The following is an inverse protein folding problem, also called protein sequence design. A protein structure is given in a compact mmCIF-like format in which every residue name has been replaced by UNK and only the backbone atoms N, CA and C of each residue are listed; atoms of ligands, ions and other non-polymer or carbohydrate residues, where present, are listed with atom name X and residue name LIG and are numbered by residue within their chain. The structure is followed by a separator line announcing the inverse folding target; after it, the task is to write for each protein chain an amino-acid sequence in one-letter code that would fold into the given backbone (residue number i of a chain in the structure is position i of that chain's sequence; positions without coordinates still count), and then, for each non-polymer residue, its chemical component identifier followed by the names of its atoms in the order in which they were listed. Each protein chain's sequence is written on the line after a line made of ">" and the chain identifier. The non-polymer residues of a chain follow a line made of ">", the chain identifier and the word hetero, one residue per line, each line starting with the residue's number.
data_IF_729802817861
#
_entry.id   IF_729802817861
#
_cell.length_a   1.000
_cell.length_b   1.000
_cell.length_c   1.000
_cell.angle_alpha   90.00
_cell.angle_beta   90.00
_cell.angle_gamma   90.00
#
_symmetry.space_group_name_H-M   'P 1'
#
loop_
_entity.id
_entity.type
_entity.pdbx_description
1 polymer ?
#
# COMPACT_ATOMS: atom_id res chain seq x y z
N UNK A 1 -1.41 6.44 30.85
CA UNK A 1 -1.24 7.93 30.69
C UNK A 1 -0.09 8.25 30.10
N UNK A 2 -0.64 8.92 28.93
CA UNK A 2 0.62 9.40 28.03
C UNK A 2 1.47 10.22 28.84
N UNK A 3 3.12 10.28 28.91
CA UNK A 3 3.90 11.46 30.03
C UNK A 3 3.64 12.68 28.25
N UNK A 4 3.10 13.63 28.18
CA UNK A 4 3.47 15.13 27.87
C UNK A 4 4.82 15.34 27.09
N UNK A 5 5.83 14.19 27.79
CA UNK A 5 6.94 14.07 26.63
C UNK A 5 7.53 13.36 25.59
N UNK A 6 6.29 12.15 25.58
CA UNK A 6 6.50 11.27 24.63
C UNK A 6 6.38 12.00 23.59
N UNK A 7 6.87 11.49 22.15
CA UNK A 7 6.72 11.93 20.73
C UNK A 7 5.60 11.53 20.25
N UNK A 8 4.87 12.18 19.55
CA UNK A 8 3.95 12.83 19.45
C UNK A 8 3.19 11.26 18.57
N UNK A 9 3.94 10.81 18.18
CA UNK A 9 3.62 9.39 16.88
C UNK A 9 3.99 8.04 17.17
N UNK A 10 5.65 7.73 17.71
CA UNK A 10 5.89 6.62 18.63
C UNK A 10 6.23 6.48 19.83
N UNK A 11 5.25 7.88 20.46
CA UNK A 11 5.84 7.38 22.11
C UNK A 11 7.06 7.17 22.93
N UNK A 12 8.31 7.47 22.13
CA UNK A 12 9.65 7.48 22.59
C UNK A 12 9.76 8.82 23.25
N UNK A 13 10.14 9.13 24.76
CA UNK A 13 10.21 9.77 25.19
C UNK A 13 11.43 11.03 24.00
N UNK A 14 10.85 12.34 24.46
CA UNK A 14 11.41 13.70 23.82
C UNK A 14 11.61 14.59 24.94
N UNK A 15 12.85 15.24 24.40
CA UNK A 15 12.81 16.96 24.77
C UNK A 15 12.72 18.31 23.85
N UNK A 16 12.90 17.61 22.57
CA UNK A 16 12.54 18.32 21.69
C UNK A 16 11.16 18.79 21.17
N UNK A 17 10.54 20.25 20.57
CA UNK A 17 9.11 20.51 20.97
C UNK A 17 9.03 21.29 19.61
N UNK A 18 7.98 21.41 19.36
CA UNK A 18 7.73 21.75 18.00
C UNK A 18 7.45 23.54 18.47
N UNK A 19 8.06 24.30 17.88
CA UNK A 19 8.16 26.10 18.01
C UNK A 19 6.56 26.37 18.09
N UNK A 20 5.95 25.90 17.43
CA UNK A 20 4.40 26.83 17.41
C UNK A 20 3.48 26.24 18.41
N UNK A 21 3.13 24.82 18.34
CA UNK A 21 1.92 23.89 19.01
C UNK A 21 2.48 23.11 20.24
N UNK A 22 4.41 23.02 20.46
CA UNK A 22 4.66 22.42 21.54
C UNK A 22 4.48 21.17 21.49
N UNK A 23 4.00 20.34 20.43
CA UNK A 23 4.03 19.21 20.12
C UNK A 23 5.72 18.29 20.75
N UNK A 24 5.88 17.23 21.72
CA UNK A 24 6.92 16.22 21.45
C UNK A 24 7.26 15.70 20.27
N UNK A 25 9.04 15.57 19.75
CA UNK A 25 9.14 14.73 18.75
C UNK A 25 10.74 14.12 19.16
N UNK A 26 10.66 13.04 18.81
CA UNK A 26 12.09 12.74 18.91
C UNK A 26 13.16 12.27 17.68
N UNK A 27 12.59 12.59 16.57
CA UNK A 27 13.72 13.10 15.50
C UNK A 27 13.24 14.17 14.55
N UNK A 28 13.83 14.16 13.61
CA UNK A 28 13.47 15.32 12.24
C UNK A 28 12.88 14.51 11.67
N UNK A 29 12.67 13.40 11.20
CA UNK A 29 11.93 12.10 10.27
C UNK A 29 10.31 12.39 11.16
N UNK A 30 10.63 12.44 12.33
CA UNK A 30 8.88 12.57 13.01
C UNK A 30 8.45 13.95 13.39
N UNK A 31 9.31 14.73 12.85
CA UNK A 31 8.83 16.32 13.38
C UNK A 31 8.30 16.69 11.65
N UNK A 32 8.95 15.93 10.38
CA UNK A 32 8.12 16.54 9.58
C UNK A 32 6.96 15.64 9.34
N UNK A 33 6.31 14.61 9.83
CA UNK A 33 5.17 14.15 9.85
C UNK A 33 3.81 14.86 10.52
N UNK A 34 4.55 15.75 11.28
CA UNK A 34 3.75 16.51 12.19
C UNK A 34 3.48 18.17 11.30
N UNK A 35 3.97 18.29 10.15
CA UNK A 35 3.57 19.40 9.51
C UNK A 35 3.16 18.80 8.00
N UNK A 36 2.61 19.23 7.88
CA UNK A 36 1.55 19.78 6.48
C UNK A 36 2.56 20.01 5.33
N UNK A 37 2.32 19.01 4.37
CA UNK A 37 3.14 19.29 2.68
C UNK A 37 2.72 20.69 2.40
N UNK A 38 1.49 20.73 2.57
CA UNK A 38 0.31 21.99 1.54
C UNK A 38 0.66 23.20 1.54
N UNK A 39 0.91 23.16 3.37
CA UNK A 39 0.89 25.14 4.14
C UNK A 39 2.02 25.03 5.17
N UNK A 40 2.65 24.11 6.01
CA UNK A 40 3.49 24.04 6.74
C UNK A 40 2.47 24.07 7.89
N UNK A 41 1.27 24.01 8.12
CA UNK A 41 0.85 23.97 9.20
C UNK A 41 1.19 22.99 10.43
N UNK A 42 0.86 23.19 11.72
CA UNK A 42 0.70 21.79 12.29
C UNK A 42 -0.28 20.97 12.17
N UNK A 43 -0.01 19.66 12.38
CA UNK A 43 -1.12 18.92 11.82
C UNK A 43 -1.57 18.33 13.70
N UNK A 44 -2.69 18.62 13.20
CA UNK A 44 -3.53 18.41 15.03
C UNK A 44 -3.71 17.19 15.60
N UNK A 45 -2.76 16.27 15.47
CA UNK A 45 -2.76 14.86 15.87
C UNK A 45 -1.55 14.29 17.03
N UNK A 46 -2.01 13.65 17.71
CA UNK A 46 -0.69 12.97 18.50
C UNK A 46 -1.22 11.11 18.58
N UNK A 47 -0.42 10.22 18.75
CA UNK A 47 -0.83 9.09 19.22
C UNK A 47 -0.86 8.93 20.27
N UNK A 48 -1.24 7.94 21.46
CA UNK A 48 -1.81 7.14 22.49
C UNK A 48 -1.76 6.17 22.23
N UNK A 49 -1.56 5.17 23.55
CA UNK A 49 -1.68 3.60 23.57
C UNK A 49 -2.45 3.14 24.52
N UNK A 50 -3.64 2.02 24.21
CA UNK A 50 -4.10 1.37 25.48
C UNK A 50 -4.17 -0.51 25.06
N UNK A 51 -3.63 -1.00 25.97
CA UNK A 51 -3.95 -2.29 26.07
C UNK A 51 -4.70 -2.76 25.46
N UNK A 52 -5.62 -2.06 24.90
CA UNK A 52 -7.27 -3.14 24.73
C UNK A 52 -7.41 -2.44 22.96
N UNK A 53 -6.42 -1.35 22.71
CA UNK A 53 -7.10 -1.25 21.57
C UNK A 53 -5.88 -0.90 20.74
N UNK A 54 -4.47 -1.13 20.90
CA UNK A 54 -3.63 -0.82 20.70
C UNK A 54 -2.79 0.66 20.61
N UNK A 55 -2.70 0.79 19.20
CA UNK A 55 -2.31 2.45 18.96
C UNK A 55 -3.14 3.32 18.67
N UNK A 56 -3.62 4.35 19.09
CA UNK A 56 -4.93 5.27 18.25
C UNK A 56 -4.39 6.80 18.44
N UNK A 57 -4.91 7.71 17.47
CA UNK A 57 -4.65 8.59 17.30
C UNK A 57 -5.87 9.94 18.12
N UNK A 58 -5.51 10.76 18.62
CA UNK A 58 -6.03 11.71 19.37
C UNK A 58 -6.06 13.12 18.60
N UNK A 59 -6.99 14.05 18.49
CA UNK A 59 -6.61 15.87 18.52
C UNK A 59 -6.34 16.20 19.61
N UNK A 60 -5.18 16.92 19.01
CA UNK A 60 -4.03 18.06 20.04
C UNK A 60 -5.03 19.24 20.42
N UNK A 61 -5.96 19.57 19.57
CA UNK A 61 -7.24 21.28 19.69
C UNK A 61 -8.59 20.80 18.89
N UNK A 62 -8.98 21.49 19.06
CA UNK A 62 -10.10 21.69 18.23
C UNK A 62 -10.22 21.48 16.55
N UNK A 63 -10.71 21.51 15.61
CA UNK A 63 -10.48 21.06 14.61
C UNK A 63 -11.60 21.55 13.75
N UNK A 64 -11.36 22.49 13.13
CA UNK A 64 -12.50 23.39 12.48
C UNK A 64 -12.84 22.31 10.89
N UNK A 65 -14.39 22.51 10.40
CA UNK A 65 -14.52 21.90 9.44
C UNK A 65 -13.73 22.45 8.12
N UNK A 66 -13.48 21.58 7.45
CA UNK A 66 -12.61 20.87 6.05
C UNK A 66 -10.97 21.42 6.67
N UNK A 67 -10.76 21.37 8.03
CA UNK A 67 -9.18 21.60 8.72
C UNK A 67 -8.36 19.46 8.36
N UNK A 68 -7.22 20.04 7.34
CA UNK A 68 -6.31 18.75 7.50
C UNK A 68 -6.11 18.47 8.60
N UNK A 69 -6.16 16.98 9.03
CA UNK A 69 -5.66 16.85 10.49
C UNK A 69 -4.92 15.42 10.07
N UNK A 70 -4.47 15.09 9.00
CA UNK A 70 -3.55 14.08 9.07
C UNK A 70 -2.86 13.67 7.40
N UNK A 71 -1.53 13.62 7.10
CA UNK A 71 -1.12 13.72 5.94
C UNK A 71 -0.30 11.91 5.60
N UNK A 72 -0.47 11.34 4.89
CA UNK A 72 0.10 10.22 4.33
C UNK A 72 0.77 9.70 3.37
N UNK A 73 1.65 9.29 3.09
CA UNK A 73 2.00 8.82 1.30
C UNK A 73 2.06 7.20 1.64
N UNK A 74 0.92 6.78 0.51
CA UNK A 74 0.95 4.97 0.44
C UNK A 74 2.24 4.67 0.23
N UNK A 75 2.54 3.70 1.34
CA UNK A 75 3.82 2.51 1.04
C UNK A 75 3.89 2.14 -0.18
N UNK A 76 2.91 1.84 -0.90
CA UNK A 76 2.68 1.07 -1.94
C UNK A 76 1.46 1.22 -2.41
N UNK A 77 1.31 1.18 -3.83
CA UNK A 77 0.19 0.82 -4.42
C UNK A 77 -0.02 -0.07 -5.70
N UNK A 78 -1.14 -0.51 -5.98
CA UNK A 78 -1.44 -0.97 -6.82
C UNK A 78 -2.43 -1.85 -7.14
N UNK A 79 -2.87 -2.65 -8.69
CA UNK A 79 -4.39 -3.11 -8.29
C UNK A 79 -5.04 -3.91 -7.95
N UNK A 80 -6.13 -3.71 -7.58
CA UNK A 80 -6.97 -5.03 -6.78
C UNK A 80 -6.80 -5.91 -7.48
N UNK A 81 -7.82 -7.14 -7.12
CA UNK A 81 -7.72 -8.50 -7.76
C UNK A 81 -8.91 -8.08 -8.64
N UNK A 82 -10.01 -7.72 -7.85
CA UNK A 82 -11.23 -7.45 -8.31
C UNK A 82 -11.63 -6.07 -9.01
N UNK A 83 -10.44 -5.73 -10.21
CA UNK A 83 -10.75 -4.75 -11.08
C UNK A 83 -10.90 -5.34 -12.57
N UNK A 84 -11.12 -4.58 -13.31
CA UNK A 84 -10.54 -5.01 -14.94
C UNK A 84 -9.41 -4.57 -14.60
N UNK A 85 -8.79 -4.93 -16.17
CA UNK A 85 -7.39 -4.45 -16.68
C UNK A 85 -7.13 -3.46 -16.80
N UNK A 86 -5.82 -2.83 -16.00
CA UNK A 86 -5.39 -1.44 -15.97
C UNK A 86 -3.89 -1.78 -16.01
N UNK A 87 -2.65 -0.32 -16.66
CA UNK A 87 -1.73 0.06 -16.78
C UNK A 87 -1.30 -0.31 -15.05
N UNK A 88 -0.39 -1.48 -15.11
CA UNK A 88 0.37 -1.90 -14.09
C UNK A 88 1.29 -0.53 -13.07
N UNK A 89 1.75 0.61 -14.23
CA UNK A 89 2.35 1.61 -13.92
C UNK A 89 1.54 2.67 -13.29
N UNK A 90 0.57 3.09 -14.41
CA UNK A 90 -0.45 4.08 -13.44
C UNK A 90 -1.69 3.97 -13.14
N UNK A 91 -2.17 2.88 -13.16
CA UNK A 91 -3.46 2.31 -13.11
C UNK A 91 -4.89 2.69 -13.65
N UNK A 92 -4.49 3.15 -14.85
CA UNK A 92 -4.93 3.53 -16.15
C UNK A 92 -6.00 2.54 -16.65
N UNK A 93 -7.19 2.28 -16.39
CA UNK A 93 -8.16 1.29 -17.10
C UNK A 93 -8.06 0.72 -18.45
N UNK A 94 -7.57 -0.48 -19.24
CA UNK A 94 -7.36 -1.15 -20.28
C UNK A 94 -8.48 -1.35 -20.74
N UNK A 95 -8.59 -1.50 -21.98
CA UNK A 95 -9.18 -2.26 -23.34
C UNK A 95 -8.00 -3.30 -24.27
N UNK A 96 -8.75 -4.62 -24.72
CA UNK A 96 -8.31 -5.12 -25.35
C UNK A 96 -7.49 -4.46 -26.28
N UNK A 97 -8.43 -3.57 -27.23
CA UNK A 97 -7.34 -2.17 -27.72
C UNK A 97 -6.61 -1.51 -27.43
N UNK A 98 -6.61 -1.11 -26.36
CA UNK A 98 -5.59 -0.10 -26.10
C UNK A 98 -4.75 -0.13 -24.98
N UNK A 99 -4.03 -1.56 -25.05
CA UNK A 99 -3.06 -1.67 -24.23
C UNK A 99 -1.45 -2.63 -24.93
N UNK A 100 -0.77 -2.59 -24.37
CA UNK A 100 0.60 -2.74 -24.66
C UNK A 100 1.25 -3.51 -23.54
N UNK A 101 1.41 -5.47 -24.25
CA UNK A 101 2.35 -6.11 -23.10
C UNK A 101 3.56 -5.47 -22.60
N UNK A 102 4.18 -5.72 -21.27
CA UNK A 102 5.05 -4.66 -21.06
C UNK A 102 6.36 -5.47 -22.22
N UNK A 103 7.37 -4.80 -22.71
CA UNK A 103 8.19 -4.68 -23.38
C UNK A 103 9.35 -5.30 -22.90
N UNK A 104 9.32 -5.18 -21.53
CA UNK A 104 10.60 -6.14 -20.84
C UNK A 104 10.44 -7.45 -20.57
N UNK A 105 9.26 -7.78 -20.93
CA UNK A 105 9.06 -9.12 -21.12
C UNK A 105 8.18 -10.17 -19.62
N UNK A 106 7.92 -9.22 -18.63
CA UNK A 106 7.05 -9.83 -17.38
C UNK A 106 5.83 -9.90 -17.77
N UNK A 107 5.12 -9.88 -18.75
CA UNK A 107 3.67 -10.52 -19.93
C UNK A 107 2.66 -9.40 -18.71
N UNK A 108 2.79 -8.56 -17.74
CA UNK A 108 1.84 -7.51 -17.95
C UNK A 108 1.36 -6.63 -18.90
N UNK A 109 0.06 -6.03 -18.89
CA UNK A 109 -0.17 -5.13 -19.56
C UNK A 109 0.05 -3.76 -19.23
N UNK A 110 0.54 -2.76 -20.05
CA UNK A 110 0.82 -1.73 -20.10
C UNK A 110 -0.27 -0.73 -21.00
N UNK A 111 -0.09 0.84 -20.78
CA UNK A 111 -0.84 1.51 -21.82
C UNK A 111 0.15 2.22 -22.64
N UNK A 112 -0.38 2.27 -23.69
CA UNK A 112 0.57 3.18 -25.04
C UNK A 112 1.41 3.91 -24.39
N UNK A 113 1.48 4.55 -23.21
CA UNK A 113 2.18 5.77 -22.78
C UNK A 113 3.92 4.96 -22.85
N UNK A 114 4.77 5.38 -23.62
CA UNK A 114 6.13 4.64 -23.24
C UNK A 114 6.68 5.35 -22.18
N UNK A 115 6.44 6.19 -21.41
CA UNK A 115 6.73 6.42 -20.12
C UNK A 115 6.31 5.20 -19.08
N UNK A 116 5.16 4.72 -18.98
CA UNK A 116 4.78 3.60 -18.39
C UNK A 116 5.29 2.34 -18.48
N UNK A 117 6.20 2.30 -19.80
CA UNK A 117 7.33 1.26 -20.32
C UNK A 117 8.14 0.68 -19.54
N UNK A 118 8.84 1.87 -18.94
CA UNK A 118 10.23 1.52 -17.96
C UNK A 118 9.89 2.70 -16.35
N UNK A 119 8.47 2.82 -16.14
CA UNK A 119 8.20 3.28 -15.05
C UNK A 119 8.37 2.83 -13.62
N UNK A 120 9.23 3.67 -12.67
CA UNK A 120 9.46 3.09 -11.62
C UNK A 120 8.53 2.30 -10.38
N UNK A 121 7.04 2.50 -10.71
CA UNK A 121 6.29 1.76 -10.05
C UNK A 121 5.98 -0.12 -10.37
N UNK A 122 6.04 -0.29 -11.51
CA UNK A 122 6.12 -1.79 -12.24
C UNK A 122 7.25 -2.22 -11.83
N UNK A 123 8.79 -1.57 -12.46
CA UNK A 123 10.10 -2.10 -12.49
C UNK A 123 9.89 -3.37 -11.50
N UNK A 124 8.92 -2.99 -10.19
CA UNK A 124 9.89 -3.67 -9.02
C UNK A 124 8.84 -5.58 -9.39
N UNK A 125 7.80 -5.14 -9.55
CA UNK A 125 7.18 -6.63 -10.09
C UNK A 125 8.23 -7.32 -11.64
N UNK A 126 8.46 -6.23 -12.22
CA UNK A 126 8.68 -6.37 -13.40
C UNK A 126 9.82 -7.50 -13.61
N UNK A 127 10.79 -6.61 -13.13
CA UNK A 127 12.31 -7.92 -12.72
C UNK A 127 12.06 -9.16 -12.21
N UNK A 128 11.27 -9.18 -11.47
CA UNK A 128 10.89 -10.41 -10.57
C UNK A 128 10.30 -11.57 -11.93
N UNK A 129 9.66 -10.82 -12.50
CA UNK A 129 8.56 -12.05 -13.42
C UNK A 129 9.39 -12.21 -14.22
N UNK A 130 9.87 -11.30 -15.08
CA UNK A 130 10.81 -11.54 -16.41
C UNK A 130 12.18 -12.39 -16.10
N UNK A 131 12.53 -12.71 -14.67
CA UNK A 131 13.54 -13.15 -14.29
C UNK A 131 13.67 -14.51 -14.06
N UNK A 132 11.90 -15.39 -14.21
CA UNK A 132 11.28 -15.91 -13.95
C UNK A 132 12.50 -17.62 -14.86
N UNK A 133 12.78 -18.62 -14.46
CA UNK A 133 13.27 -19.48 -14.94
C UNK A 133 12.41 -20.55 -15.27
N UNK A 134 11.07 -19.99 -15.86
CA UNK A 134 9.73 -20.78 -16.38
C UNK A 134 9.26 -20.58 -18.01
N UNK A 135 8.86 -21.07 -18.45
CA UNK A 135 8.06 -20.53 -19.31
C UNK A 135 6.72 -19.75 -19.37
N UNK A 136 6.63 -19.90 -17.97
CA UNK A 136 5.41 -19.15 -17.50
C UNK A 136 5.45 -17.60 -18.07
N UNK A 137 4.60 -17.04 -18.46
CA UNK A 137 4.67 -15.61 -18.27
C UNK A 137 2.86 -15.10 -17.72
N UNK A 138 2.93 -14.14 -16.98
CA UNK A 138 1.83 -13.49 -16.50
C UNK A 138 0.91 -12.84 -17.77
N UNK A 139 -0.66 -12.78 -17.38
CA UNK A 139 -1.26 -12.35 -19.03
C UNK A 139 -2.66 -12.43 -18.17
N UNK A 140 -3.03 -10.93 -18.20
CA UNK A 140 -4.28 -10.64 -17.78
C UNK A 140 -5.35 -10.90 -18.80
N UNK A 141 -6.49 -11.03 -18.53
CA UNK A 141 -7.23 -11.43 -19.38
C UNK A 141 -8.53 -10.53 -19.58
N UNK A 142 -8.82 -9.64 -20.32
CA UNK A 142 -9.46 -8.38 -20.93
C UNK A 142 -10.71 -8.96 -20.82
N UNK A 143 -11.08 -10.05 -21.49
CA UNK A 143 -12.81 -10.62 -21.59
C UNK A 143 -12.81 -11.83 -20.68
N UNK A 144 -12.94 -11.66 -19.37
CA UNK A 144 -13.68 -12.47 -18.32
C UNK A 144 -15.21 -13.02 -18.53
N UNK A 145 -15.80 -13.96 -18.35
CA UNK A 145 -17.27 -14.14 -18.89
C UNK A 145 -17.60 -15.25 -17.65
N UNK A 146 -18.67 -15.52 -17.16
CA UNK A 146 -19.05 -16.07 -15.87
C UNK A 146 -19.91 -16.95 -16.52
N UNK A 147 -20.31 -18.64 -16.02
CA UNK A 147 -21.15 -19.43 -16.80
C UNK A 147 -22.13 -19.17 -17.44
N UNK A 148 -22.50 -17.62 -16.89
CA UNK A 148 -23.83 -17.52 -17.33
C UNK A 148 -23.94 -16.29 -18.58
N UNK A 149 -22.84 -15.80 -19.15
CA UNK A 149 -22.66 -14.85 -19.90
C UNK A 149 -22.33 -13.51 -20.14
N UNK A 150 -22.00 -13.41 -18.08
CA UNK A 150 -21.81 -12.10 -18.13
C UNK A 150 -20.39 -11.51 -17.75
N UNK A 151 -20.25 -10.56 -18.20
CA UNK A 151 -18.54 -9.56 -18.13
C UNK A 151 -18.34 -9.83 -16.43
N UNK A 152 -17.32 -10.48 -16.26
CA UNK A 152 -16.60 -10.13 -14.77
C UNK A 152 -15.53 -9.25 -14.49
N UNK A 153 -15.78 -8.33 -13.77
CA UNK A 153 -14.97 -7.40 -13.81
C UNK A 153 -13.48 -8.03 -12.68
N UNK A 154 -12.64 -9.42 -13.16
CA UNK A 154 -12.04 -9.93 -11.62
C UNK A 154 -10.78 -10.01 -12.95
N UNK A 155 -9.72 -9.72 -12.52
CA UNK A 155 -8.01 -9.98 -12.94
C UNK A 155 -7.14 -9.98 -11.38
N UNK A 156 -7.40 -11.72 -11.64
CA UNK A 156 -6.96 -12.37 -10.61
C UNK A 156 -5.08 -12.15 -10.25
N UNK A 157 -4.85 -12.13 -11.64
CA UNK A 157 -3.35 -11.84 -11.77
C UNK A 157 -2.53 -10.38 -10.94
N UNK A 158 -3.44 -9.65 -10.92
CA UNK A 158 -3.30 -8.96 -10.44
C UNK A 158 -3.25 -9.06 -8.62
N UNK A 159 -3.75 -10.01 -8.06
CA UNK A 159 -3.84 -10.17 -6.39
C UNK A 159 -2.57 -10.60 -5.98
N UNK A 160 -1.22 -10.37 -6.56
CA UNK A 160 0.22 -11.24 -6.24
C UNK A 160 0.71 -8.96 -6.56
N UNK A 161 0.43 -8.49 -6.93
CA UNK A 161 1.14 -7.26 -7.35
C UNK A 161 1.29 -6.67 -5.74
N UNK A 162 0.56 -5.66 -5.32
CA UNK A 162 0.55 -4.97 -4.09
C UNK A 162 1.52 -5.59 -2.90
N UNK A 163 0.91 -7.01 -2.47
CA UNK A 163 2.04 -7.87 -1.57
C UNK A 163 3.39 -7.99 -2.18
N UNK A 164 3.75 -8.39 -3.55
CA UNK A 164 5.27 -7.94 -3.83
C UNK A 164 5.41 -6.90 -3.88
N UNK A 165 5.01 -5.93 -4.34
CA UNK A 165 5.60 -4.71 -3.83
C UNK A 165 6.02 -4.21 -2.41
N UNK A 166 4.54 -4.30 -1.41
CA UNK A 166 5.46 -4.51 -0.62
C UNK A 166 6.57 -5.01 0.18
N UNK A 167 6.83 -6.65 -0.47
CA UNK A 167 7.45 -7.46 -0.09
C UNK A 167 8.91 -6.97 -0.17
N UNK A 168 9.19 -6.30 -1.81
CA UNK A 168 10.14 -6.09 -2.11
C UNK A 168 11.10 -4.82 -1.35
N UNK A 169 9.96 -4.15 -0.38
CA UNK A 169 10.80 -2.82 0.44
C UNK A 169 11.60 -3.52 1.28
N UNK A 170 11.68 -4.43 1.70
CA UNK A 170 12.29 -5.69 2.51
C UNK A 170 13.84 -5.01 2.11
N UNK A 171 14.20 -5.06 0.49
CA UNK A 171 15.50 -4.66 0.46
C UNK A 171 15.69 -3.40 -0.67
N UNK A 172 14.83 -2.54 -0.31
CA UNK A 172 14.62 -1.73 -1.45
C UNK A 172 14.72 -0.36 -0.40
N UNK A 173 13.90 -0.17 0.17
CA UNK A 173 13.66 0.67 1.68
C UNK A 173 13.68 -0.24 2.84
N UNK A 174 14.60 0.29 3.92
CA UNK A 174 14.62 -0.73 4.86
C UNK A 174 13.66 0.16 6.02
N UNK A 175 13.73 1.77 6.04
CA UNK A 175 13.08 2.33 6.44
C UNK A 175 11.41 2.30 6.30
N UNK A 176 10.93 2.06 5.41
CA UNK A 176 9.75 1.81 5.09
C UNK A 176 9.31 0.34 5.77
N UNK A 177 10.13 -0.79 5.27
CA UNK A 177 10.32 -1.52 6.01
C UNK A 177 10.32 -1.76 7.24
N UNK A 178 10.68 -1.14 8.27
CA UNK A 178 10.51 -0.64 9.27
C UNK A 178 9.04 -0.39 10.39
N UNK A 179 8.91 0.60 8.86
CA UNK A 179 7.36 0.85 9.42
C UNK A 179 5.96 0.31 9.23
N UNK A 180 6.22 -0.57 8.30
CA UNK A 180 5.31 -1.45 7.93
C UNK A 180 5.46 -2.76 8.83
N UNK A 181 6.60 -3.15 9.57
CA UNK A 181 6.66 -4.18 10.60
C UNK A 181 6.10 -3.78 11.87
N UNK A 182 6.00 -2.13 11.86
CA UNK A 182 5.37 -1.65 13.44
C UNK A 182 3.34 -1.61 12.94
N UNK A 183 3.11 -2.35 12.04
CA UNK A 183 1.92 -2.26 12.19
C UNK A 183 1.31 -3.34 12.44
N UNK A 184 -0.24 -3.90 13.38
CA UNK A 184 -0.76 -4.42 13.58
C UNK A 184 -1.11 -5.89 12.66
N UNK A 185 -0.50 -7.05 12.51
CA UNK A 185 -1.49 -7.90 11.56
C UNK A 185 -2.41 -8.96 11.96
N UNK A 186 -2.92 -8.33 13.11
CA UNK A 186 -4.26 -9.11 13.76
C UNK A 186 -4.06 -11.07 13.25
N UNK A 187 -3.03 -11.22 12.99
CA UNK A 187 -3.24 -12.95 12.51
C UNK A 187 -4.00 -13.46 13.50
N UNK A 188 -4.06 -13.24 14.83
CA UNK A 188 -4.42 -14.30 15.84
C UNK A 188 -6.15 -13.67 15.69
N UNK A 189 -6.48 -12.95 15.36
CA UNK A 189 -8.10 -12.83 15.41
C UNK A 189 -8.53 -12.86 13.81
N UNK A 190 -8.02 -12.51 12.69
CA UNK A 190 -8.01 -13.45 11.38
C UNK A 190 -8.00 -14.15 11.56
N UNK A 191 -7.16 -15.33 11.81
CA UNK A 191 -7.31 -17.18 12.30
C UNK A 191 -8.75 -17.57 12.80
N UNK A 192 -9.20 -16.81 13.53
CA UNK A 192 -10.80 -17.12 14.10
C UNK A 192 -11.61 -17.03 13.09
N UNK A 193 -11.44 -15.94 12.10
CA UNK A 193 -12.59 -15.94 10.40
C UNK A 193 -12.38 -16.38 9.88
N UNK A 194 -12.51 -18.18 10.27
CA UNK A 194 -12.54 -19.49 9.29
C UNK A 194 -12.93 -19.37 7.89
N UNK A 195 -14.09 -18.60 7.67
CA UNK A 195 -14.76 -18.60 6.73
C UNK A 195 -13.86 -18.08 5.64
N UNK A 196 -13.58 -16.75 5.75
CA UNK A 196 -12.54 -15.60 4.88
C UNK A 196 -11.03 -16.25 4.91
N UNK A 197 -10.72 -16.72 6.46
CA UNK A 197 -9.51 -17.39 6.05
C UNK A 197 -9.01 -18.31 5.12
N UNK A 198 -10.20 -19.57 5.18
CA UNK A 198 -10.22 -20.35 4.00
C UNK A 198 -10.60 -19.83 2.34
N UNK A 199 -10.84 -19.02 2.49
CA UNK A 199 -10.72 -18.52 0.89
C UNK A 199 -9.59 -17.58 0.45
N UNK A 200 -8.80 -17.63 1.11
CA UNK A 200 -7.18 -17.14 1.04
C UNK A 200 -6.29 -18.35 0.89
N UNK A 201 -6.94 -19.53 1.45
CA UNK A 201 -5.96 -20.89 1.37
C UNK A 201 -6.05 -21.63 0.73
N UNK A 202 -7.74 -21.91 -0.64
CA UNK A 202 -7.81 -22.20 -1.52
C UNK A 202 -6.85 -21.50 -2.98
N UNK A 203 -5.47 -21.68 -2.91
CA UNK A 203 -4.77 -21.61 -3.93
C UNK A 203 -5.90 -21.25 -5.21
N UNK A 204 -5.53 -20.24 -5.89
CA UNK A 204 -6.17 -19.94 -7.49
C UNK A 204 -6.09 -20.91 -8.35
N UNK A 205 -7.44 -22.50 -7.80
CA UNK A 205 -6.93 -23.62 -8.49
C UNK A 205 -6.85 -24.14 -10.39
N UNK A 206 -6.03 -22.74 -10.88
CA UNK A 206 -5.94 -22.71 -12.12
C UNK A 206 -4.44 -22.19 -12.27
N UNK A 207 -3.45 -22.18 -11.70
CA UNK A 207 -2.29 -22.77 -11.87
C UNK A 207 -1.55 -23.74 -11.48
N UNK A 208 -1.95 -25.16 -12.08
CA UNK A 208 -1.42 -25.85 -12.44
C UNK A 208 0.33 -25.98 -13.34
N UNK A 209 1.58 -25.77 -11.79
CA UNK A 209 2.88 -25.77 -12.77
C UNK A 209 3.00 -27.42 -12.96
#
# INVERSE_FOLDING_TARGET
>A
MSNDLECFICLTPSESFCDHCKIPYCSENHFQFHKSSHNGSCLPFRAFYKPELGRYVVATRDIEPLEVILEDKAAVFGPNHDTKPVCLECLKPLNEEDHADCPNGCGYPLCNNQDCWNGPNHNIECEIFRNLKTNFKMKVKFNRIDNMGKELKLAPEYGCITPLRLAASKYKDKKLWSLLQSLMDHDVERRKEEKYWKMFQVGHTYINI
#
